data_IF_546814297963
#
_entry.id   IF_546814297963
#
_cell.length_a   1.000
_cell.length_b   1.000
_cell.length_c   1.000
_cell.angle_alpha   90.00
_cell.angle_beta   90.00
_cell.angle_gamma   90.00
#
_symmetry.space_group_name_H-M   'P 1'
#
loop_
_entity.id
_entity.type
_entity.pdbx_description
1 polymer ?
#
# COMPACT_ATOMS: atom_id res chain seq x y z
N UNK A 1 -2.74 -8.27 17.54
CA UNK A 1 -3.57 -8.08 16.27
C UNK A 1 -3.21 -7.24 15.37
N UNK A 2 -3.23 -7.27 14.35
CA UNK A 2 -3.17 -5.96 13.25
C UNK A 2 -4.29 -6.02 12.52
N UNK A 3 -5.27 -4.42 12.73
CA UNK A 3 -6.20 -3.80 12.57
C UNK A 3 -6.23 -2.51 11.74
N UNK A 4 -4.93 -2.55 11.22
CA UNK A 4 -4.92 -1.13 10.80
C UNK A 4 -3.65 -1.37 9.57
N UNK A 5 -3.71 -1.01 8.40
CA UNK A 5 -2.49 -0.98 7.81
C UNK A 5 -2.56 0.78 6.89
N UNK A 6 -1.67 1.49 6.90
CA UNK A 6 -1.36 2.28 5.75
C UNK A 6 -0.50 1.97 4.61
N UNK A 7 -0.61 2.42 3.72
CA UNK A 7 -0.10 2.08 2.54
C UNK A 7 0.91 3.29 1.77
N UNK A 8 2.11 3.56 1.68
CA UNK A 8 2.97 4.94 1.50
C UNK A 8 3.79 4.31 -0.29
N UNK A 9 3.63 5.60 -0.39
CA UNK A 9 4.22 5.63 -1.70
C UNK A 9 4.75 6.72 -2.00
N UNK A 10 5.25 7.84 -3.18
CA UNK A 10 5.69 8.96 -3.27
C UNK A 10 4.76 9.73 -3.19
N UNK A 11 3.86 9.98 -4.15
CA UNK A 11 3.17 11.08 -4.24
C UNK A 11 1.50 10.63 -3.49
N UNK A 12 1.39 9.66 -3.49
CA UNK A 12 -0.12 9.06 -3.34
C UNK A 12 -0.73 9.49 -4.28
N UNK A 13 -0.96 9.13 -5.31
CA UNK A 13 -1.16 9.47 -6.25
C UNK A 13 -1.65 8.09 -7.24
N UNK A 14 -0.62 6.61 -7.59
CA UNK A 14 -0.17 5.61 -8.22
C UNK A 14 0.05 4.22 -7.12
N UNK A 15 1.06 4.18 -6.87
CA UNK A 15 1.08 2.71 -5.65
C UNK A 15 0.09 2.74 -5.23
N UNK A 16 0.44 3.40 -3.93
CA UNK A 16 -0.57 3.30 -2.28
C UNK A 16 -1.78 3.46 -2.54
N UNK A 17 -2.37 4.57 -3.34
CA UNK A 17 -3.92 4.26 -3.53
C UNK A 17 -4.94 3.26 -4.25
N UNK A 18 -3.56 2.85 -5.18
CA UNK A 18 -4.22 1.21 -5.37
C UNK A 18 -4.21 -0.15 -4.50
N UNK A 19 -2.81 0.32 -3.96
CA UNK A 19 -2.98 -1.24 -2.68
C UNK A 19 -4.05 -0.63 -1.80
N UNK A 20 -4.26 0.42 -1.18
CA UNK A 20 -5.86 0.58 -0.22
C UNK A 20 -7.22 0.27 -0.74
N UNK A 21 -7.09 0.25 -2.41
CA UNK A 21 -8.11 -0.29 -2.98
C UNK A 21 -8.83 -1.37 -3.27
N UNK A 22 -7.59 -2.14 -3.47
CA UNK A 22 -7.84 -3.98 -3.71
C UNK A 22 -7.67 -4.11 -1.96
N UNK A 23 -6.91 -3.43 -1.09
CA UNK A 23 -6.77 -4.22 0.08
C UNK A 23 -8.33 -4.09 0.83
N UNK A 24 -9.17 -3.21 0.56
CA UNK A 24 -10.81 -2.81 0.87
C UNK A 24 -11.74 -3.92 0.87
N UNK A 25 -11.10 -4.38 -0.67
CA UNK A 25 -11.73 -5.36 -1.72
C UNK A 25 -11.81 -6.53 -0.75
N UNK A 26 -10.15 -7.07 -0.85
CA UNK A 26 -9.88 -8.50 -0.61
C UNK A 26 -10.85 -8.72 0.97
N UNK A 27 -10.21 -7.46 2.25
CA UNK A 27 -10.96 -7.55 3.50
C UNK A 27 -12.24 -7.83 3.50
N UNK A 28 -13.54 -7.47 2.58
CA UNK A 28 -14.68 -7.43 2.19
C UNK A 28 -15.34 -8.87 1.98
N UNK A 29 -14.25 -9.44 0.97
CA UNK A 29 -14.70 -10.84 0.20
C UNK A 29 -14.41 -11.67 1.50
N UNK A 30 -13.00 -11.78 2.22
CA UNK A 30 -12.65 -12.58 3.23
C UNK A 30 -13.23 -12.27 4.59
N UNK A 31 -14.22 -11.51 4.81
CA UNK A 31 -14.61 -10.80 5.84
C UNK A 31 -13.58 -10.37 6.85
N UNK A 32 -11.85 -10.04 6.58
CA UNK A 32 -11.14 -9.72 7.56
C UNK A 32 -11.17 -8.29 8.08
N UNK A 33 -11.52 -7.93 9.75
CA UNK A 33 -11.75 -7.03 10.25
C UNK A 33 -9.93 -6.10 9.94
N UNK A 34 -9.92 -5.24 9.08
CA UNK A 34 -8.74 -4.33 8.71
C UNK A 34 -9.02 -3.19 8.45
N UNK A 35 -8.86 -1.55 8.85
CA UNK A 35 -8.91 -0.40 8.04
C UNK A 35 -7.56 -0.30 7.33
N UNK A 36 -7.70 0.31 6.55
CA UNK A 36 -6.79 0.79 5.39
C UNK A 36 -6.76 2.14 4.79
N UNK A 37 -5.54 2.89 4.61
CA UNK A 37 -5.51 3.91 4.16
C UNK A 37 -3.96 4.13 3.58
N UNK A 38 -3.87 5.29 2.65
CA UNK A 38 -2.94 5.46 2.07
C UNK A 38 -1.89 7.04 2.39
N UNK A 39 -1.03 6.95 2.03
CA UNK A 39 -0.27 8.39 2.42
C UNK A 39 1.12 8.25 1.16
N UNK A 40 1.14 9.51 0.85
CA UNK A 40 2.87 9.99 0.45
C UNK A 40 3.99 10.51 1.55
N UNK A 41 5.15 9.99 0.71
CA UNK A 41 6.36 10.70 1.73
C UNK A 41 6.29 11.96 0.96
N UNK A 42 5.89 12.54 -0.06
CA UNK A 42 6.15 14.01 -0.45
C UNK A 42 4.47 14.87 -0.22
N UNK A 43 4.55 15.99 -0.47
CA UNK A 43 3.52 16.90 -0.30
C UNK A 43 2.89 17.39 -1.82
N UNK A 44 3.50 16.81 -3.30
CA UNK A 44 3.23 17.63 -3.93
C UNK A 44 1.60 17.68 -4.78
N UNK A 45 1.06 16.35 -3.90
CA UNK A 45 -0.04 15.90 -4.90
C UNK A 45 -1.77 15.97 -3.93
N UNK A 46 -1.07 16.53 -2.73
CA UNK A 46 -1.94 16.79 -1.82
C UNK A 46 -3.66 17.51 -2.00
N UNK A 47 -4.34 16.82 -1.78
CA UNK A 47 -5.32 16.66 -2.23
C UNK A 47 -6.03 16.57 -3.81
N UNK A 48 -5.49 15.87 -4.31
CA UNK A 48 -5.76 15.76 -6.06
C UNK A 48 -6.07 13.86 -5.97
N UNK A 49 -7.19 13.55 -6.77
CA UNK A 49 -7.57 12.73 -7.39
C UNK A 49 -5.91 11.67 -7.62
N UNK A 50 -6.44 10.61 -7.86
CA UNK A 50 -5.15 9.48 -8.41
C UNK A 50 -4.85 9.89 -9.32
N UNK A 51 -3.64 9.43 -10.33
CA UNK A 51 -3.21 9.67 -11.56
C UNK A 51 -4.38 9.06 -12.85
N UNK A 52 -4.74 9.63 -13.54
CA UNK A 52 -5.68 9.22 -14.46
C UNK A 52 -5.54 8.10 -14.83
N UNK A 53 -4.00 7.95 -15.44
CA UNK A 53 -3.75 6.85 -16.78
C UNK A 53 -3.74 5.32 -15.63
N UNK A 54 -3.39 5.43 -14.21
CA UNK A 54 -3.65 4.88 -13.01
C UNK A 54 -5.13 4.19 -12.35
N UNK A 55 -5.66 5.17 -13.08
CA UNK A 55 -7.46 4.54 -12.37
C UNK A 55 -8.17 4.13 -13.90
N UNK A 56 -7.98 4.35 -15.14
CA UNK A 56 -7.68 3.64 -16.68
C UNK A 56 -7.71 1.96 -15.74
N UNK A 57 -6.10 2.21 -15.69
CA UNK A 57 -5.35 0.74 -15.66
C UNK A 57 -6.10 -0.09 -14.32
N UNK A 58 -6.24 0.29 -12.78
CA UNK A 58 -6.98 -0.07 -12.13
C UNK A 58 -8.85 -0.69 -12.80
N UNK A 59 -9.51 0.41 -13.38
CA UNK A 59 -10.52 0.12 -13.80
C UNK A 59 -10.90 -1.30 -14.74
N UNK A 60 -9.93 -1.31 -15.76
CA UNK A 60 -9.91 -2.49 -16.31
C UNK A 60 -9.89 -3.38 -15.84
N UNK A 61 -9.47 -3.80 -14.25
CA UNK A 61 -9.25 -5.00 -13.47
C UNK A 61 -9.98 -4.71 -12.12
N UNK A 62 -11.36 -3.97 -12.45
CA UNK A 62 -12.53 -3.67 -11.22
C UNK A 62 -12.73 -2.72 -10.47
N UNK A 63 -11.38 -1.90 -10.12
CA UNK A 63 -10.87 -1.39 -9.54
C UNK A 63 -12.01 0.02 -9.36
N UNK A 64 -12.23 0.89 -8.84
CA UNK A 64 -12.58 2.31 -8.12
C UNK A 64 -12.00 2.82 -7.65
N UNK A 65 -11.12 3.61 -8.59
CA UNK A 65 -10.03 4.67 -7.33
C UNK A 65 -10.38 5.68 -7.31
N UNK A 66 -11.60 6.12 -8.21
CA UNK A 66 -12.21 8.15 -8.09
C UNK A 66 -12.10 8.64 -7.21
N UNK A 67 -12.61 8.16 -5.65
CA UNK A 67 -13.07 8.38 -4.70
C UNK A 67 -11.56 8.92 -3.38
N UNK A 68 -10.87 8.24 -4.00
CA UNK A 68 -9.30 8.78 -3.04
C UNK A 68 -8.80 10.04 -3.40
N UNK A 69 -8.08 10.38 -2.44
CA UNK A 69 -7.52 11.82 -2.18
C UNK A 69 -6.14 11.80 -1.66
N UNK A 70 -5.17 12.39 -2.17
CA UNK A 70 -3.66 12.28 -1.66
C UNK A 70 -3.30 12.79 -0.92
N UNK A 71 -2.67 12.47 0.08
CA UNK A 71 -2.55 13.00 1.53
C UNK A 71 -0.89 12.86 1.74
N UNK A 72 -0.47 13.74 2.66
CA UNK A 72 1.09 13.14 3.10
C UNK A 72 0.96 12.82 4.60
N UNK A 73 2.14 11.91 4.67
CA UNK A 73 1.96 11.13 6.03
C UNK A 73 2.68 11.90 6.98
N UNK A 74 1.85 11.52 7.75
CA UNK A 74 2.19 12.42 9.64
C UNK A 74 3.31 11.30 10.27
N UNK A 75 3.89 11.93 11.36
CA UNK A 75 4.45 11.71 12.90
C UNK A 75 3.22 10.99 13.50
N UNK A 76 2.26 11.06 13.72
CA UNK A 76 0.70 10.40 13.70
C UNK A 76 0.13 9.30 13.68
N UNK A 77 0.23 9.03 11.91
CA UNK A 77 0.70 7.77 11.17
C UNK A 77 1.15 6.95 11.83
N UNK A 78 1.86 6.91 12.56
CA UNK A 78 3.05 5.95 13.32
C UNK A 78 1.84 5.02 14.31
N UNK A 79 1.86 5.87 14.88
CA UNK A 79 0.55 5.66 16.42
C UNK A 79 -0.75 5.01 15.92
N UNK A 80 -1.05 5.88 14.84
CA UNK A 80 -2.35 4.99 14.49
C UNK A 80 -2.22 3.76 13.45
N UNK A 81 -1.50 3.42 13.37
CA UNK A 81 -1.70 2.16 12.24
C UNK A 81 -0.57 1.37 12.61
N UNK A 82 -1.00 0.15 12.89
CA UNK A 82 -0.30 -1.42 13.20
C UNK A 82 0.75 -1.29 12.46
N UNK A 83 0.67 -1.74 10.88
CA UNK A 83 1.58 -1.76 9.94
C UNK A 83 1.50 -0.51 8.74
N UNK A 84 2.75 -0.38 8.36
CA UNK A 84 2.63 0.76 7.54
C UNK A 84 4.25 -0.19 6.44
N UNK A 85 2.89 -0.24 4.66
CA UNK A 85 3.64 -0.84 3.86
C UNK A 85 4.09 0.34 2.97
N UNK A 86 5.26 0.16 2.88
CA UNK A 86 5.88 0.70 2.15
C UNK A 86 5.95 0.29 0.71
N UNK A 87 6.20 0.96 -0.96
CA UNK A 87 6.09 0.53 -2.32
C UNK A 87 7.68 0.13 -2.78
N UNK A 88 8.60 1.32 -2.22
CA UNK A 88 10.32 0.68 -2.70
C UNK A 88 11.15 1.34 -1.55
N UNK A 89 12.27 0.96 -1.84
CA UNK A 89 13.41 0.69 -0.22
C UNK A 89 13.22 3.04 -0.53
N UNK A 90 13.32 3.66 -1.19
CA UNK A 90 13.07 5.51 -1.02
C UNK A 90 11.97 5.80 -0.11
N UNK A 91 10.98 5.08 -0.74
CA UNK A 91 9.94 5.36 0.76
C UNK A 91 10.71 4.80 2.02
N UNK A 92 10.63 3.59 1.94
CA UNK A 92 11.30 3.14 3.63
C UNK A 92 12.26 4.10 4.03
N UNK A 93 13.48 4.71 3.24
CA UNK A 93 14.28 5.49 3.76
C UNK A 93 13.89 6.68 4.78
N UNK A 94 13.02 7.07 3.49
CA UNK A 94 12.15 8.01 4.04
C UNK A 94 11.73 8.42 5.25
N UNK A 95 10.70 7.57 6.00
CA UNK A 95 9.74 6.88 6.25
C UNK A 95 10.70 6.27 7.99
N UNK A 96 11.71 5.31 7.29
CA UNK A 96 12.83 5.24 8.83
C UNK A 96 13.29 6.42 9.55
N UNK A 97 13.39 7.80 8.54
CA UNK A 97 14.54 9.13 8.53
C UNK A 97 13.10 9.94 9.72
N UNK A 98 12.12 9.85 9.05
CA UNK A 98 10.77 10.71 9.90
C UNK A 98 10.29 10.14 11.31
N UNK A 99 10.52 9.03 11.10
CA UNK A 99 10.57 8.56 12.55
C UNK A 99 11.18 7.28 12.80
N UNK A 100 12.72 7.16 13.50
CA UNK A 100 13.09 6.21 13.55
C UNK A 100 12.63 5.25 14.76
N UNK A 101 12.48 5.75 15.96
CA UNK A 101 11.58 5.15 16.87
C UNK A 101 10.59 3.88 16.64
N UNK A 102 9.77 4.19 14.98
CA UNK A 102 8.91 3.19 14.78
C UNK A 102 9.43 2.58 13.60
N UNK A 103 10.52 2.16 12.93
CA UNK A 103 10.66 1.88 11.68
C UNK A 103 10.48 0.15 11.39
N UNK A 104 10.35 -0.58 12.79
CA UNK A 104 10.01 -1.50 13.02
C UNK A 104 8.41 -2.25 12.54
N UNK A 105 7.53 -1.41 12.22
CA UNK A 105 6.47 -0.85 11.70
C UNK A 105 6.04 -0.49 10.51
N UNK A 106 7.81 -0.75 9.35
CA UNK A 106 7.65 -0.47 8.32
C UNK A 106 7.91 -1.46 7.27
N UNK A 107 7.80 -1.78 6.82
CA UNK A 107 7.97 -2.84 6.11
C UNK A 107 7.36 -2.81 3.81
N UNK A 108 8.26 -3.68 3.09
CA UNK A 108 8.17 -3.28 2.08
C UNK A 108 6.84 -4.10 1.63
N UNK A 109 6.14 -3.73 0.63
CA UNK A 109 4.90 -4.78 0.12
C UNK A 109 5.36 -6.10 -0.34
N UNK A 110 6.38 -5.61 -1.21
CA UNK A 110 6.91 -6.90 -1.95
C UNK A 110 7.43 -7.96 -1.27
N UNK A 111 7.98 -7.50 0.23
CA UNK A 111 8.47 -8.88 1.35
C UNK A 111 7.36 -9.93 1.40
N UNK A 112 5.86 -9.67 1.08
CA UNK A 112 4.53 -10.38 1.86
C UNK A 112 4.72 -11.32 0.61
N UNK A 113 5.36 -11.15 -1.03
CA UNK A 113 4.76 -11.93 -1.52
C UNK A 113 4.86 -13.22 -1.49
N UNK A 114 4.15 -14.54 -1.79
CA UNK A 114 4.16 -15.61 -1.90
C UNK A 114 4.68 -16.13 -3.32
N UNK A 115 4.69 -15.67 -4.13
CA UNK A 115 5.52 -16.08 -4.98
C UNK A 115 6.65 -15.17 -5.93
N UNK A 116 7.61 -15.68 -6.45
CA UNK A 116 8.84 -15.10 -7.30
C UNK A 116 8.24 -13.70 -8.03
N UNK A 117 8.67 -12.89 -7.73
CA UNK A 117 8.56 -11.42 -8.79
C UNK A 117 9.88 -11.18 -9.30
N UNK A 118 9.45 -10.47 -10.03
CA UNK A 118 10.72 -9.50 -11.37
C UNK A 118 11.48 -8.43 -10.58
N UNK A 119 11.24 -7.88 -9.72
CA UNK A 119 11.63 -6.88 -9.21
C UNK A 119 11.03 -7.13 -7.17
N UNK A 120 12.10 -6.64 -6.13
CA UNK A 120 12.12 -6.80 -5.09
C UNK A 120 11.74 -5.17 -4.59
N UNK A 121 10.73 -4.59 -5.24
CA UNK A 121 9.91 -3.19 -5.06
C UNK A 121 9.04 -2.91 -6.03
N UNK A 122 8.15 -2.18 -5.67
CA UNK A 122 7.35 -1.63 -6.78
C UNK A 122 8.00 -0.43 -7.79
N UNK A 123 7.95 -0.76 -8.86
CA UNK A 123 8.33 0.31 -9.93
C UNK A 123 7.73 1.25 -10.16
N UNK A 124 7.44 2.93 -10.05
CA UNK A 124 7.01 4.08 -10.19
C UNK A 124 5.98 4.11 -11.43
N UNK A 125 5.75 3.61 -11.41
CA UNK A 125 4.35 3.92 -13.21
C UNK A 125 4.23 5.20 -13.49
N UNK A 126 4.23 6.32 -12.83
CA UNK A 126 4.26 7.73 -13.30
C UNK A 126 5.93 7.98 -13.50
N UNK A 127 6.87 7.31 -13.38
CA UNK A 127 7.97 7.88 -14.59
C UNK A 127 8.41 6.15 -15.63
N UNK A 128 8.05 4.93 -15.14
CA UNK A 128 8.56 4.35 -16.15
C UNK A 128 7.55 4.16 -17.06
N UNK A 129 5.91 4.36 -16.64
CA UNK A 129 4.65 4.32 -17.48
C UNK A 129 4.45 2.90 -17.92
N UNK A 130 5.07 2.25 -17.10
CA UNK A 130 4.16 0.37 -17.29
C UNK A 130 3.84 0.74 -15.76
N UNK A 131 2.38 0.64 -16.06
CA UNK A 131 1.25 0.43 -15.38
C UNK A 131 0.78 -1.04 -15.20
N UNK A 132 1.33 -2.07 -16.05
CA UNK A 132 0.85 -3.46 -15.81
C UNK A 132 1.55 -4.19 -15.28
N UNK A 133 2.76 -3.99 -15.19
CA UNK A 133 4.21 -4.02 -14.65
C UNK A 133 3.30 -3.97 -12.84
N UNK A 134 3.71 -2.80 -12.45
CA UNK A 134 3.10 -1.89 -11.24
C UNK A 134 2.02 -2.59 -10.68
N UNK A 135 0.89 -3.06 -11.26
CA UNK A 135 -0.63 -3.17 -10.42
C UNK A 135 -0.32 -5.30 -10.73
N UNK A 136 0.73 -6.11 -11.33
CA UNK A 136 0.94 -6.94 -11.44
C UNK A 136 1.42 -7.57 -10.10
N UNK A 137 2.40 -6.50 -9.70
CA UNK A 137 3.52 -6.72 -8.60
C UNK A 137 2.68 -6.55 -7.09
N UNK A 138 1.94 -5.42 -7.22
CA UNK A 138 1.32 -5.09 -6.48
C UNK A 138 -0.21 -6.15 -6.28
N UNK A 139 -0.93 -6.23 -6.70
CA UNK A 139 -1.55 -7.07 -6.90
C UNK A 139 -1.03 -9.00 -6.20
N UNK A 140 -0.25 -9.27 -6.78
CA UNK A 140 0.72 -10.51 -5.88
C UNK A 140 1.22 -10.37 -4.77
N UNK A 141 1.99 -8.92 -4.55
CA UNK A 141 2.29 -8.88 -2.90
C UNK A 141 1.22 -8.45 -2.07
N UNK A 142 0.10 -8.13 -2.40
CA UNK A 142 -1.12 -7.71 -1.73
C UNK A 142 -1.88 -9.41 -1.60
N UNK A 143 -1.68 -9.95 -2.26
CA UNK A 143 -2.37 -11.97 -1.68
C UNK A 143 -1.94 -12.24 -0.80
N UNK A 144 -0.69 -12.27 -0.57
CA UNK A 144 0.61 -12.40 0.26
C UNK A 144 -0.08 -11.86 1.24
N UNK A 145 0.24 -10.61 1.53
CA UNK A 145 -0.30 -9.65 2.61
C UNK A 145 -1.16 -9.96 3.40
N UNK A 146 -2.57 -10.21 2.44
CA UNK A 146 -3.99 -10.40 2.91
C UNK A 146 -3.74 -12.44 3.79
N UNK A 147 -3.10 -13.04 2.81
CA UNK A 147 -3.10 -14.56 3.60
C UNK A 147 -1.67 -14.29 4.87
N UNK A 148 -1.12 -13.42 5.05
CA UNK A 148 -0.52 -13.66 6.35
C UNK A 148 -0.93 -12.72 7.26
N UNK A 149 -2.02 -11.52 7.11
CA UNK A 149 -2.66 -11.07 8.06
C UNK A 149 -4.14 -11.74 8.77
N UNK A 150 -4.37 -12.60 7.37
CA UNK A 150 -5.40 -13.46 8.32
C UNK A 150 -4.91 -14.56 8.96
N UNK A 151 -3.93 -15.51 8.69
CA UNK A 151 -2.99 -16.25 9.88
C UNK A 151 -2.47 -15.61 10.99
N UNK A 152 -1.88 -14.45 10.80
CA UNK A 152 -1.64 -13.60 12.05
C UNK A 152 -2.58 -13.70 12.82
N UNK A 153 -3.49 -13.31 12.27
CA UNK A 153 -4.91 -12.80 13.15
C UNK A 153 -5.87 -13.95 13.92
N UNK A 154 -5.97 -15.02 12.78
CA UNK A 154 -6.37 -16.37 13.66
C UNK A 154 -5.86 -16.83 14.59
N UNK A 155 -4.71 -16.94 14.44
CA UNK A 155 -3.41 -17.68 15.46
C UNK A 155 -3.63 -17.02 16.61
N UNK A 156 -3.82 -15.42 16.57
CA UNK A 156 -4.20 -14.60 17.83
C UNK A 156 -5.57 -14.69 18.71
N UNK A 157 -6.22 -15.26 17.98
CA UNK A 157 -7.69 -15.83 18.32
C UNK A 157 -7.93 -17.02 18.86
N UNK A 158 -6.85 -17.75 18.85
CA UNK A 158 -6.57 -19.17 19.82
C UNK A 158 -6.16 -18.97 20.83
#
# INVERSE_FOLDING_TARGET
>A
MIKSVLFVCLGNICRSPKAECIVREKAKISKLDISCDSAGTASWHVGSCPYEPMQVAAKDRGFNMSKLRARQITVADFEDFDLIVVMDKKNQSNLQNLCPERSDKVHLLTEYSLEDLEYDYVPDPYYTRNFKQALDIIETSLNGLVETLENHNNILKQ
#
